data_IF_813477522877
#
_entry.id   IF_813477522877
#
_cell.length_a   1.000
_cell.length_b   1.000
_cell.length_c   1.000
_cell.angle_alpha   90.00
_cell.angle_beta   90.00
_cell.angle_gamma   90.00
#
_symmetry.space_group_name_H-M   'P 1'
#
loop_
_entity.id
_entity.type
_entity.pdbx_description
1 polymer ?
#
# COMPACT_ATOMS: atom_id res chain seq x y z
N UNK A 1 -12.83 -22.55 7.70
CA UNK A 1 -12.65 -21.18 8.18
C UNK A 1 -14.43 -20.79 8.16
N UNK A 2 -14.38 -20.34 9.85
CA UNK A 2 -15.70 -20.24 10.48
C UNK A 2 -15.65 -18.62 10.41
N UNK A 3 -16.69 -17.94 10.12
CA UNK A 3 -17.26 -16.05 10.22
C UNK A 3 -17.36 -15.90 11.62
N UNK A 4 -16.34 -15.05 12.08
CA UNK A 4 -16.81 -14.57 13.51
C UNK A 4 -18.05 -12.81 13.78
N UNK A 5 -18.29 -12.75 14.99
CA UNK A 5 -18.93 -12.08 14.89
C UNK A 5 -18.46 -10.98 15.44
N UNK A 6 -18.70 -9.38 15.10
CA UNK A 6 -17.62 -8.52 15.82
C UNK A 6 -17.49 -8.15 16.83
N UNK A 7 -18.14 -9.09 17.90
CA UNK A 7 -18.07 -9.17 19.26
C UNK A 7 -18.03 -10.30 19.60
N UNK A 8 -17.65 -11.19 20.29
CA UNK A 8 -17.69 -12.38 20.84
C UNK A 8 -16.33 -13.23 21.45
N UNK A 9 -16.63 -13.87 22.92
CA UNK A 9 -15.46 -14.37 23.54
C UNK A 9 -15.82 -16.09 23.20
N UNK A 10 -14.23 -16.31 22.87
CA UNK A 10 -14.09 -17.42 22.22
C UNK A 10 -13.07 -18.19 23.04
N UNK A 11 -13.13 -19.77 23.47
CA UNK A 11 -12.36 -20.70 23.67
C UNK A 11 -11.32 -20.89 22.76
N UNK A 12 -10.09 -20.82 22.40
CA UNK A 12 -9.35 -21.25 21.84
C UNK A 12 -8.36 -22.64 22.66
N UNK A 13 -8.36 -23.34 21.77
CA UNK A 13 -7.86 -24.86 22.24
C UNK A 13 -6.37 -24.93 21.34
N UNK A 14 -5.75 -26.25 21.86
CA UNK A 14 -4.12 -26.42 21.25
C UNK A 14 -4.71 -27.08 19.80
N UNK A 15 -3.76 -26.72 18.46
CA UNK A 15 -3.94 -26.80 17.56
C UNK A 15 -4.34 -25.94 16.58
N UNK A 16 -5.10 -24.81 17.70
CA UNK A 16 -6.29 -23.63 16.71
C UNK A 16 -5.60 -22.50 16.22
N UNK A 17 -5.65 -22.22 14.83
CA UNK A 17 -5.33 -20.68 13.90
C UNK A 17 -6.03 -19.88 14.63
N UNK A 18 -5.72 -18.39 14.86
CA UNK A 18 -6.07 -17.21 14.90
C UNK A 18 -5.80 -16.62 13.46
N UNK A 19 -6.49 -15.48 12.63
CA UNK A 19 -6.19 -14.79 12.29
C UNK A 19 -6.65 -13.56 12.29
N UNK A 20 -5.90 -12.04 12.86
CA UNK A 20 -7.00 -11.17 13.12
C UNK A 20 -6.33 -10.24 11.84
N UNK A 21 -7.29 -9.85 11.04
CA UNK A 21 -7.21 -8.89 10.30
C UNK A 21 -7.46 -6.70 11.01
N UNK A 22 -6.57 -6.46 11.06
CA UNK A 22 -6.41 -4.91 12.04
C UNK A 22 -6.51 -4.44 11.36
N UNK A 23 -7.37 -3.21 11.29
CA UNK A 23 -7.64 -2.08 10.54
C UNK A 23 -6.57 -1.38 10.77
N UNK A 24 -6.24 -0.77 9.19
CA UNK A 24 -4.82 0.74 9.32
C UNK A 24 -5.48 2.19 9.51
N UNK A 25 -4.54 2.93 9.92
CA UNK A 25 -5.09 4.61 9.80
C UNK A 25 -5.67 4.89 8.39
N UNK A 26 -6.53 5.85 8.52
CA UNK A 26 -6.69 6.86 7.22
C UNK A 26 -5.78 7.86 6.63
N UNK A 27 -5.63 7.56 4.78
CA UNK A 27 -4.52 8.79 4.51
C UNK A 27 -4.78 10.03 4.63
N UNK A 28 -3.89 10.76 4.65
CA UNK A 28 -4.13 12.65 4.01
C UNK A 28 -3.47 12.97 3.09
N UNK A 29 -3.85 13.77 1.95
CA UNK A 29 -4.00 14.31 1.30
C UNK A 29 -3.66 13.22 0.05
N UNK A 30 -3.54 13.74 -1.28
CA UNK A 30 -3.00 13.07 -2.41
C UNK A 30 -2.10 12.36 -2.34
N UNK A 31 -1.88 11.31 -2.80
CA UNK A 31 -1.00 10.36 -2.54
C UNK A 31 -0.27 10.43 -4.08
N UNK A 32 -0.56 11.10 -5.03
CA UNK A 32 0.55 11.45 -6.30
C UNK A 32 1.27 12.73 -5.41
N UNK A 33 1.52 13.81 -4.67
CA UNK A 33 2.08 14.34 -3.89
C UNK A 33 3.09 13.80 -2.91
N UNK A 34 2.89 12.66 -2.78
CA UNK A 34 3.66 11.90 -1.05
C UNK A 34 5.28 11.87 -1.83
N UNK A 35 6.05 11.80 -1.43
CA UNK A 35 7.96 12.09 -1.57
C UNK A 35 7.87 10.52 -2.06
N UNK A 36 7.94 10.50 -3.12
CA UNK A 36 8.55 8.78 -4.04
C UNK A 36 10.10 8.26 -2.86
N UNK A 37 10.79 9.06 -2.51
CA UNK A 37 11.66 8.35 -1.56
C UNK A 37 11.03 7.54 -0.74
N UNK A 38 10.22 8.56 -0.02
CA UNK A 38 9.65 8.04 1.34
C UNK A 38 8.83 6.68 1.29
N UNK A 39 7.90 6.71 -0.35
CA UNK A 39 7.10 5.61 -0.48
C UNK A 39 8.07 4.36 -1.27
N UNK A 40 9.44 4.82 -1.44
CA UNK A 40 10.40 3.74 -1.38
C UNK A 40 10.55 2.76 -0.20
N UNK A 41 10.41 3.54 0.77
CA UNK A 41 10.94 3.26 2.05
C UNK A 41 10.03 2.29 2.92
N UNK A 42 8.56 3.17 2.63
CA UNK A 42 7.40 2.25 2.71
C UNK A 42 7.45 0.59 1.69
N UNK A 43 7.83 0.46 0.80
CA UNK A 43 8.12 -0.76 0.33
C UNK A 43 9.12 -1.56 0.62
N UNK A 44 10.24 -1.22 1.21
CA UNK A 44 11.35 -2.09 1.37
C UNK A 44 10.72 -2.22 3.18
N UNK A 45 9.94 -1.73 4.11
CA UNK A 45 9.35 -1.97 5.29
C UNK A 45 8.46 -2.89 5.18
N UNK A 46 8.00 -2.95 3.88
CA UNK A 46 6.93 -4.08 3.37
C UNK A 46 5.37 -3.45 3.97
N UNK A 47 5.22 -2.47 4.00
CA UNK A 47 3.70 -1.31 4.41
C UNK A 47 3.26 -1.42 3.17
N UNK A 48 4.12 -1.16 1.81
CA UNK A 48 3.15 -0.76 0.35
C UNK A 48 3.88 -2.09 -0.57
N UNK A 49 3.22 -2.41 -0.79
CA UNK A 49 3.24 -3.41 -2.04
C UNK A 49 4.14 -2.94 -3.10
N UNK A 50 5.22 -3.06 -4.26
CA UNK A 50 5.89 -2.80 -5.51
C UNK A 50 4.35 -2.22 -6.66
N UNK A 51 3.48 -2.63 -6.36
CA UNK A 51 2.42 -2.72 -7.11
C UNK A 51 1.55 -1.42 -6.69
N UNK A 52 1.11 -1.37 -5.44
CA UNK A 52 0.19 -0.22 -4.58
C UNK A 52 1.06 0.42 -4.91
N UNK A 53 2.52 0.92 -4.41
CA UNK A 53 3.86 1.54 -4.98
C UNK A 53 3.57 2.64 -6.71
N UNK A 54 2.95 1.69 -7.32
CA UNK A 54 3.00 2.30 -8.86
C UNK A 54 1.24 2.90 -8.78
N UNK A 55 0.56 1.83 -8.71
CA UNK A 55 -1.10 2.45 -8.70
C UNK A 55 -1.78 3.41 -7.95
N UNK A 56 -1.20 3.71 -6.72
CA UNK A 56 -2.13 4.34 -5.99
C UNK A 56 -0.85 5.66 -5.87
N UNK A 57 0.39 5.77 -5.47
CA UNK A 57 1.76 6.52 -5.39
C UNK A 57 2.08 7.23 -6.72
N UNK A 58 1.80 6.46 -7.83
CA UNK A 58 2.78 6.83 -9.29
C UNK A 58 3.86 6.15 -9.03
N UNK A 59 4.96 5.90 -7.96
CA UNK A 59 5.98 5.54 -7.71
C UNK A 59 6.44 4.24 -8.12
N UNK A 60 7.19 4.06 -9.50
CA UNK A 60 8.30 3.40 -10.35
C UNK A 60 9.61 2.96 -9.51
N UNK A 61 10.08 1.60 -9.41
CA UNK A 61 11.18 1.59 -8.42
C UNK A 61 12.04 0.78 -9.95
N UNK A 62 13.04 1.41 -9.67
CA UNK A 62 14.13 0.21 -11.28
C UNK A 62 14.00 -1.09 -11.22
N UNK A 63 14.40 -1.88 -12.10
CA UNK A 63 14.04 -3.02 -12.66
C UNK A 63 14.74 -3.99 -11.80
N UNK A 64 15.61 -3.64 -10.48
CA UNK A 64 16.48 -4.00 -9.47
C UNK A 64 15.37 -3.95 -8.15
N UNK A 65 14.99 -2.93 -8.21
CA UNK A 65 13.85 -2.72 -7.06
C UNK A 65 15.16 -1.84 -6.04
N UNK A 66 15.98 -1.33 -6.30
CA UNK A 66 17.00 -1.30 -5.44
C UNK A 66 16.96 0.89 -5.07
N UNK A 67 16.22 1.49 -6.26
CA UNK A 67 15.69 2.81 -5.94
C UNK A 67 14.41 3.12 -6.46
N UNK A 68 14.21 4.78 -6.55
CA UNK A 68 13.24 5.30 -7.28
C UNK A 68 13.72 5.26 -8.56
N UNK A 69 12.70 5.09 -10.01
CA UNK A 69 12.79 5.27 -11.39
C UNK A 69 12.77 7.11 -11.60
N UNK A 70 13.49 7.37 -11.28
CA UNK A 70 12.47 9.09 -11.45
C UNK A 70 11.89 9.40 -12.48
N UNK A 71 12.18 9.17 -13.81
CA UNK A 71 12.00 9.27 -15.50
C UNK A 71 10.43 8.52 -15.34
N UNK A 72 10.62 6.99 -15.09
CA UNK A 72 8.78 6.47 -15.30
C UNK A 72 8.35 6.91 -13.91
N UNK A 73 8.45 7.12 -12.54
CA UNK A 73 7.72 8.01 -11.62
C UNK A 73 6.75 9.01 -11.94
N UNK A 74 7.69 10.28 -12.59
CA UNK A 74 7.27 11.64 -13.39
C UNK A 74 6.18 11.20 -14.20
N UNK A 75 6.33 10.23 -15.51
CA UNK A 75 5.55 9.75 -16.20
C UNK A 75 4.40 8.92 -15.87
N UNK A 76 4.64 8.16 -14.81
CA UNK A 76 3.09 7.50 -14.37
C UNK A 76 2.63 8.44 -13.39
N UNK A 77 2.81 9.61 -12.55
CA UNK A 77 2.26 10.34 -11.94
C UNK A 77 1.48 11.52 -12.98
N UNK A 78 2.02 11.67 -14.03
CA UNK A 78 1.34 12.76 -15.03
C UNK A 78 0.11 11.79 -15.40
N UNK A 79 0.26 10.21 -16.33
CA UNK A 79 -0.99 9.74 -16.46
C UNK A 79 -2.03 9.59 -15.58
N UNK A 80 -1.65 9.08 -14.12
CA UNK A 80 -2.39 9.22 -13.03
C UNK A 80 -3.14 10.33 -13.05
N UNK A 81 -2.42 11.45 -12.77
CA UNK A 81 -3.33 12.70 -12.44
C UNK A 81 -4.36 13.38 -13.66
N UNK A 82 -3.58 12.66 -15.17
CA UNK A 82 -4.88 12.63 -16.44
C UNK A 82 -6.24 11.74 -16.02
N UNK A 83 -6.02 10.26 -15.56
CA UNK A 83 -6.97 8.99 -15.62
C UNK A 83 -7.81 9.45 -14.19
N UNK A 84 -7.46 10.13 -13.51
CA UNK A 84 -8.36 10.30 -12.32
C UNK A 84 -8.61 11.48 -12.02
N UNK A 85 -8.94 12.43 -12.74
CA UNK A 85 -9.09 14.00 -13.54
C UNK A 85 -10.32 14.08 -11.99
N UNK A 86 -9.86 15.16 -11.20
CA UNK A 86 -10.79 16.18 -10.49
C UNK A 86 -11.93 15.37 -9.66
N UNK A 87 -11.88 14.28 -8.97
CA UNK A 87 -12.88 14.72 -8.52
C UNK A 87 -13.49 15.37 -7.36
#
# INVERSE_FOLDING_TARGET
REELPSKKMIVLHPGDQLWEYIAGGAGYGDPLDRDPVAVFADVLDGKVSAALAITEYGVVLTPDGAAVDEVKTKECRERLRRTRGVR
#
